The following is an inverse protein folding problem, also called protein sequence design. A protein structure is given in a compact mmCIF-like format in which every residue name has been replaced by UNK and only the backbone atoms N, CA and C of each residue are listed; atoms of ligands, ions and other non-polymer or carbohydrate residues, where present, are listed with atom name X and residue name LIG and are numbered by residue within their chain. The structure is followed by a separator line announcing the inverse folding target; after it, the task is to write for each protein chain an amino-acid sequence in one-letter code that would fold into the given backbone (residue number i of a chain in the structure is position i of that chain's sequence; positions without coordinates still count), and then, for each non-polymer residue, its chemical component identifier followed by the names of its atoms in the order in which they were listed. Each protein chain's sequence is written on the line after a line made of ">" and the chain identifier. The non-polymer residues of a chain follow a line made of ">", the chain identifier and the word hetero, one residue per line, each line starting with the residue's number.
data_IF_370387448098
#
_entry.id   IF_370387448098
#
_cell.length_a   1.000
_cell.length_b   1.000
_cell.length_c   1.000
_cell.angle_alpha   90.00
_cell.angle_beta   90.00
_cell.angle_gamma   90.00
#
_symmetry.space_group_name_H-M   'P 1'
#
loop_
_entity.id
_entity.type
_entity.pdbx_description
1 polymer ?
#
# COMPACT_ATOMS: atom_id res chain seq x y z
N UNK A 1 -11.15 -31.94 28.00
CA UNK A 1 -11.40 -30.77 27.73
C UNK A 1 -10.73 -29.89 26.42
N UNK A 2 -12.06 -29.89 25.54
CA UNK A 2 -11.03 -29.72 23.69
C UNK A 2 -11.10 -28.33 23.71
N UNK A 3 -9.94 -27.73 23.76
CA UNK A 3 -9.92 -26.23 23.68
C UNK A 3 -10.04 -26.06 22.39
N UNK A 4 -11.10 -25.20 21.57
CA UNK A 4 -11.32 -24.82 20.57
C UNK A 4 -10.50 -23.72 20.78
N UNK A 5 -9.43 -23.52 19.95
CA UNK A 5 -8.41 -22.93 19.13
C UNK A 5 -9.50 -22.35 18.72
N UNK A 6 -9.72 -21.03 18.22
CA UNK A 6 -10.33 -20.35 17.05
C UNK A 6 -9.23 -20.26 16.17
N UNK A 7 -9.43 -21.41 14.80
CA UNK A 7 -8.78 -21.42 13.96
C UNK A 7 -8.94 -19.71 13.37
N UNK A 8 -7.89 -19.04 13.07
CA UNK A 8 -7.96 -17.68 11.79
C UNK A 8 -8.44 -18.02 10.58
N UNK A 9 -9.14 -17.97 10.03
CA UNK A 9 -9.60 -18.14 8.98
C UNK A 9 -8.14 -17.42 7.84
N UNK A 10 -7.42 -17.81 6.91
CA UNK A 10 -6.41 -17.14 6.51
C UNK A 10 -7.24 -16.66 5.38
N UNK A 11 -6.45 -15.05 5.42
CA UNK A 11 -6.98 -14.07 4.11
C UNK A 11 -6.15 -13.82 3.47
N UNK A 12 -6.26 -13.94 1.98
CA UNK A 12 -5.27 -13.38 1.33
C UNK A 12 -5.32 -12.08 1.14
N UNK A 13 -3.91 -11.52 1.22
CA UNK A 13 -3.31 -10.70 1.21
C UNK A 13 -3.34 -10.20 -0.74
N UNK A 14 -3.89 -9.47 -1.30
CA UNK A 14 -3.84 -8.94 -2.69
C UNK A 14 -2.98 -7.46 -2.65
N UNK A 15 -2.14 -7.48 -3.57
CA UNK A 15 -1.45 -6.06 -3.73
C UNK A 15 -1.82 -5.93 -5.70
N UNK A 16 -2.34 -4.79 -5.98
CA UNK A 16 -3.17 -4.73 -7.29
C UNK A 16 -2.63 -3.15 -7.73
N UNK A 17 -1.28 -3.34 -8.90
CA UNK A 17 -1.00 -2.04 -9.22
C UNK A 17 -0.70 -2.07 -10.79
N UNK A 18 -0.32 -1.17 -11.24
CA UNK A 18 -0.77 -1.26 -12.78
C UNK A 18 0.12 -2.02 -13.60
N UNK A 19 1.11 -3.09 -13.01
CA UNK A 19 1.98 -3.94 -13.79
C UNK A 19 1.49 -5.30 -13.31
N UNK A 20 1.08 -5.51 -12.48
CA UNK A 20 1.01 -6.51 -11.87
C UNK A 20 -0.47 -6.89 -11.08
N UNK A 21 -0.92 -8.13 -10.50
CA UNK A 21 -1.06 -8.11 -9.04
C UNK A 21 -0.40 -9.51 -8.50
N UNK A 22 0.01 -8.96 -7.24
CA UNK A 22 0.76 -10.38 -6.45
C UNK A 22 -0.41 -10.79 -5.00
N UNK A 23 -0.09 -11.98 -4.90
CA UNK A 23 -1.17 -12.73 -3.75
C UNK A 23 -0.60 -13.07 -2.67
N UNK A 24 -0.62 -13.05 -1.92
CA UNK A 24 -0.26 -14.11 -0.24
C UNK A 24 -1.17 -14.63 0.08
N UNK A 25 -0.62 -15.63 0.56
CA UNK A 25 -1.56 -16.44 2.06
C UNK A 25 -0.59 -16.60 2.84
N UNK A 26 -1.07 -16.47 4.04
CA UNK A 26 -0.20 -16.52 5.25
C UNK A 26 -0.92 -17.34 6.32
N UNK A 27 -0.21 -18.32 6.82
CA UNK A 27 -0.56 -19.23 8.06
C UNK A 27 0.24 -18.61 9.40
N UNK A 28 -0.11 -18.78 10.61
CA UNK A 28 0.42 -17.95 11.67
C UNK A 28 0.51 -19.78 12.50
N UNK A 29 1.90 -20.18 12.82
CA UNK A 29 2.00 -21.23 13.63
C UNK A 29 3.24 -20.68 14.35
N UNK A 30 3.08 -21.40 16.06
CA UNK A 30 4.18 -20.92 16.74
C UNK A 30 4.33 -20.00 16.98
N UNK A 31 4.03 -18.49 16.26
CA UNK A 31 3.95 -17.36 17.06
C UNK A 31 4.59 -16.99 15.14
N UNK A 32 4.84 -17.70 14.29
CA UNK A 32 5.45 -17.14 13.12
C UNK A 32 4.97 -17.31 12.07
N UNK A 33 5.30 -16.39 11.47
CA UNK A 33 4.18 -16.37 9.89
C UNK A 33 4.77 -17.04 8.78
N UNK A 34 3.63 -18.34 8.50
CA UNK A 34 4.53 -19.27 7.08
C UNK A 34 3.49 -18.36 5.72
N UNK A 35 4.16 -18.56 4.63
CA UNK A 35 3.84 -18.33 3.09
C UNK A 35 3.49 -20.06 2.89
N UNK A 36 1.95 -19.78 2.81
CA UNK A 36 0.98 -21.08 2.41
C UNK A 36 0.86 -21.11 1.01
N UNK A 37 1.04 -19.75 0.39
CA UNK A 37 0.79 -19.38 -1.30
C UNK A 37 0.90 -18.19 -1.77
N UNK A 38 1.37 -18.22 -3.10
CA UNK A 38 2.30 -16.96 -3.57
C UNK A 38 2.24 -17.45 -5.11
N UNK A 39 1.70 -15.89 -5.71
CA UNK A 39 1.87 -15.68 -6.61
C UNK A 39 1.71 -14.09 -7.24
N UNK A 40 2.34 -14.05 -8.93
CA UNK A 40 2.48 -12.93 -9.25
C UNK A 40 2.29 -12.65 -10.53
N UNK A 41 1.05 -12.08 -11.21
CA UNK A 41 0.32 -12.51 -12.24
C UNK A 41 0.44 -10.56 -13.23
N UNK A 42 0.97 -10.81 -14.33
CA UNK A 42 0.73 -9.46 -15.01
C UNK A 42 -0.73 -8.82 -15.24
N UNK A 43 -0.56 -7.49 -14.85
CA UNK A 43 -1.72 -6.88 -15.49
C UNK A 43 -1.93 -6.98 -16.85
N UNK A 44 -3.26 -6.52 -17.29
CA UNK A 44 -3.83 -6.25 -18.72
C UNK A 44 -3.24 -4.77 -19.17
N UNK A 45 -2.95 -4.59 -20.03
CA UNK A 45 -2.57 -3.19 -19.96
C UNK A 45 -3.71 -2.12 -20.44
N UNK A 46 -3.57 -0.78 -19.74
CA UNK A 46 -4.80 0.27 -19.67
C UNK A 46 -6.04 -0.63 -18.56
N UNK A 47 -5.57 -1.20 -17.70
CA UNK A 47 -6.95 -1.68 -16.81
C UNK A 47 -6.36 -0.94 -15.88
N UNK A 48 -5.37 -0.43 -15.19
CA UNK A 48 -5.43 0.52 -14.04
C UNK A 48 -4.45 1.38 -14.96
N UNK A 49 -5.04 2.79 -14.74
CA UNK A 49 -4.66 4.58 -14.75
C UNK A 49 -4.67 5.41 -13.55
N UNK A 50 -3.48 5.78 -13.04
CA UNK A 50 -3.10 6.55 -12.16
C UNK A 50 -3.75 5.93 -10.49
N UNK A 51 -3.51 4.49 -10.79
CA UNK A 51 -3.96 3.99 -9.45
C UNK A 51 -5.29 3.39 -9.00
N UNK A 52 -6.13 3.71 -10.15
CA UNK A 52 -7.17 4.07 -10.17
C UNK A 52 -7.83 2.41 -10.66
N UNK A 53 -8.92 1.47 -10.62
CA UNK A 53 -8.64 1.09 -11.77
C UNK A 53 -10.50 0.91 -12.50
N UNK A 54 -9.88 0.87 -13.84
CA UNK A 54 -10.67 1.24 -14.70
C UNK A 54 -11.55 0.18 -15.34
N UNK A 55 -11.09 -1.16 -15.47
CA UNK A 55 -11.83 -1.98 -15.91
C UNK A 55 -11.40 -3.17 -15.00
N UNK A 56 -12.19 -3.27 -14.54
CA UNK A 56 -12.73 -4.54 -12.97
C UNK A 56 -12.70 -5.78 -13.62
N UNK A 57 -13.41 -6.29 -14.97
CA UNK A 57 -13.48 -7.69 -15.11
C UNK A 57 -11.57 -8.03 -15.62
N UNK A 58 -11.12 -7.12 -16.34
CA UNK A 58 -9.86 -7.51 -16.37
C UNK A 58 -8.66 -7.55 -15.35
N UNK A 59 -9.04 -7.08 -14.36
CA UNK A 59 -8.11 -6.92 -13.13
C UNK A 59 -8.81 -8.45 -12.46
N UNK A 60 -10.09 -8.83 -12.39
CA UNK A 60 -10.52 -9.71 -11.66
C UNK A 60 -10.01 -10.86 -12.64
N UNK A 61 -10.01 -10.72 -13.80
CA UNK A 61 -9.03 -12.41 -14.97
C UNK A 61 -7.88 -12.27 -14.08
N UNK A 62 -7.28 -11.53 -14.02
CA UNK A 62 -5.54 -11.24 -13.26
C UNK A 62 -5.36 -11.52 -11.73
N UNK A 63 -6.34 -11.20 -11.26
CA UNK A 63 -6.96 -12.21 -9.89
C UNK A 63 -7.27 -13.36 -9.76
N UNK A 64 -8.04 -14.11 -10.91
CA UNK A 64 -8.10 -15.81 -10.88
C UNK A 64 -7.42 -16.29 -11.41
N UNK A 65 -6.38 -15.93 -11.97
CA UNK A 65 -5.04 -16.25 -12.50
C UNK A 65 -4.09 -16.53 -11.77
N UNK A 66 -3.98 -15.24 -10.69
CA UNK A 66 -3.09 -15.05 -9.60
C UNK A 66 -3.68 -16.83 -8.49
N UNK A 67 -4.85 -16.55 -8.03
CA UNK A 67 -5.27 -17.00 -7.35
C UNK A 67 -5.26 -18.90 -8.01
N UNK A 68 -5.54 -19.42 -8.82
CA UNK A 68 -5.04 -20.16 -9.39
C UNK A 68 -3.70 -20.79 -9.82
N UNK A 69 -2.74 -20.18 -10.01
CA UNK A 69 -1.18 -20.44 -9.77
C UNK A 69 -0.88 -20.58 -8.85
N UNK A 70 -1.27 -19.93 -7.49
CA UNK A 70 -1.06 -20.00 -6.21
C UNK A 70 -1.34 -20.85 -5.46
N UNK A 71 -2.59 -21.67 -5.57
CA UNK A 71 -3.37 -22.48 -5.58
C UNK A 71 -3.69 -21.89 -4.09
N UNK A 72 -4.26 -21.18 -3.74
CA UNK A 72 -4.76 -20.26 -2.95
C UNK A 72 -6.06 -20.61 -2.13
N UNK A 73 -6.61 -20.90 -0.61
CA UNK A 73 -7.33 -21.68 -0.92
C UNK A 73 -8.57 -20.63 -0.06
N UNK A 74 -8.26 -19.47 0.46
CA UNK A 74 -9.27 -18.65 1.36
C UNK A 74 -9.79 -18.06 0.07
N UNK A 75 -11.49 -17.32 0.12
CA UNK A 75 -11.84 -16.62 -0.38
C UNK A 75 -11.97 -15.21 0.35
N UNK A 76 -11.45 -15.17 1.47
CA UNK A 76 -11.77 -13.89 1.89
C UNK A 76 -10.32 -12.99 1.52
N UNK A 77 -10.27 -11.67 1.21
CA UNK A 77 -9.19 -11.13 0.52
C UNK A 77 -8.86 -9.61 1.68
N UNK A 78 -8.00 -9.46 1.88
CA UNK A 78 -7.37 -8.17 2.18
C UNK A 78 -6.98 -7.66 0.72
N UNK A 79 -7.45 -6.17 0.38
CA UNK A 79 -6.72 -5.50 -0.71
C UNK A 79 -6.06 -3.61 0.20
N UNK A 80 -6.10 -2.88 -0.47
CA UNK A 80 -5.49 -1.68 0.03
C UNK A 80 -5.96 -0.90 -1.29
N UNK A 81 -6.20 0.46 -0.91
CA UNK A 81 -6.31 1.85 -1.64
C UNK A 81 -5.20 2.33 -1.40
N UNK A 82 -4.71 3.45 -2.76
CA UNK A 82 -3.16 4.03 -2.85
C UNK A 82 -3.31 5.14 -1.42
N UNK A 83 -2.43 5.52 -0.71
CA UNK A 83 -2.10 6.41 0.70
C UNK A 83 -2.62 8.04 -0.30
N UNK A 84 -1.98 8.14 -1.53
CA UNK A 84 -2.71 9.75 -2.15
C UNK A 84 -3.98 9.48 -2.56
N UNK A 85 -4.97 8.45 -2.06
CA UNK A 85 -6.33 8.13 -2.06
C UNK A 85 -6.67 8.27 -1.38
N UNK A 86 -6.47 8.04 0.28
CA UNK A 86 -6.96 8.67 1.45
C UNK A 86 -6.46 9.46 1.97
N UNK A 87 -7.63 10.12 2.83
CA UNK A 87 -7.57 11.25 3.80
C UNK A 87 -7.45 10.34 4.75
N UNK A 88 -6.08 10.76 5.63
CA UNK A 88 -5.60 10.53 7.10
C UNK A 88 -5.50 11.83 8.05
N UNK A 89 -6.60 11.42 9.06
CA UNK A 89 -5.75 12.84 9.81
C UNK A 89 -6.12 11.98 11.43
N UNK A 90 -5.47 12.99 12.67
CA UNK A 90 -5.50 12.74 13.99
C UNK A 90 -6.64 13.77 14.61
N UNK A 91 -7.28 13.76 14.84
CA UNK A 91 -8.08 14.38 15.24
C UNK A 91 -8.44 13.85 16.95
N UNK A 92 -8.70 15.62 17.68
CA UNK A 92 -8.96 14.94 19.17
C UNK A 92 -10.49 14.50 19.12
N UNK A 93 -10.75 14.13 20.66
CA UNK A 93 -11.83 13.73 21.02
C UNK A 93 -12.16 13.98 22.31
N UNK A 94 -12.96 13.95 23.34
CA UNK A 94 -13.38 14.04 24.59
C UNK A 94 -13.34 12.89 25.02
N UNK A 95 -12.45 12.33 26.17
CA UNK A 95 -12.13 11.00 26.73
C UNK A 95 -13.65 10.68 27.66
N UNK A 96 -14.27 11.15 27.67
CA UNK A 96 -15.48 10.74 28.78
C UNK A 96 -16.79 10.38 27.44
N UNK A 97 -16.67 10.66 26.25
CA UNK A 97 -17.78 9.92 25.05
C UNK A 97 -17.58 8.11 25.52
N UNK A 98 -18.93 7.72 25.70
CA UNK A 98 -19.52 6.32 25.49
C UNK A 98 -19.14 6.02 23.83
N UNK A 99 -18.94 5.16 23.40
CA UNK A 99 -18.59 4.62 22.22
C UNK A 99 -19.64 5.10 20.79
N UNK A 100 -20.82 5.17 21.02
CA UNK A 100 -22.05 5.43 19.97
C UNK A 100 -21.87 7.19 19.78
N UNK A 101 -21.06 7.82 20.97
CA UNK A 101 -21.46 9.32 21.36
C UNK A 101 -20.16 10.05 20.75
N UNK A 102 -19.35 8.73 20.31
CA UNK A 102 -17.78 8.69 19.80
C UNK A 102 -18.07 8.79 18.56
N UNK A 103 -18.67 7.40 17.69
CA UNK A 103 -18.73 7.59 16.18
C UNK A 103 -19.41 8.65 16.01
N UNK A 104 -20.50 9.40 16.78
CA UNK A 104 -21.63 10.27 16.14
C UNK A 104 -20.33 11.95 15.98
N UNK A 105 -19.43 11.89 16.89
CA UNK A 105 -18.82 13.10 17.00
C UNK A 105 -17.61 12.96 16.04
N UNK A 106 -17.52 12.10 15.63
CA UNK A 106 -16.14 11.58 14.82
C UNK A 106 -16.96 11.90 13.36
N UNK A 107 -17.70 11.89 12.67
CA UNK A 107 -19.33 11.87 12.21
C UNK A 107 -18.76 13.26 11.59
N UNK A 108 -19.80 13.97 12.44
CA UNK A 108 -19.61 15.66 12.98
C UNK A 108 -18.41 16.44 12.02
N UNK A 109 -17.32 15.29 13.03
CA UNK A 109 -15.94 16.08 12.68
C UNK A 109 -15.27 16.13 11.53
N UNK A 110 -15.38 14.47 10.87
CA UNK A 110 -14.67 14.74 9.82
C UNK A 110 -15.68 15.34 8.71
N UNK A 111 -16.64 16.13 8.54
CA UNK A 111 -17.04 16.60 7.56
C UNK A 111 -16.52 18.24 7.44
N UNK A 112 -15.38 18.60 8.33
CA UNK A 112 -14.50 19.34 8.83
C UNK A 112 -13.31 19.56 7.46
N UNK A 113 -13.01 17.58 7.53
CA UNK A 113 -11.77 17.75 6.98
C UNK A 113 -11.58 16.72 6.01
N UNK A 114 -12.99 16.75 5.60
CA UNK A 114 -12.83 15.90 4.22
C UNK A 114 -13.14 16.82 2.69
N UNK A 115 -13.07 17.18 2.06
CA UNK A 115 -13.55 17.88 0.79
C UNK A 115 -13.68 17.72 -0.18
N UNK A 116 -15.11 16.11 0.44
CA UNK A 116 -15.75 15.84 -0.52
C UNK A 116 -17.35 15.67 0.11
N UNK A 117 -18.61 15.29 -0.31
CA UNK A 117 -19.75 15.32 0.39
C UNK A 117 -19.50 13.70 0.71
N UNK A 118 -20.48 14.03 2.17
CA UNK A 118 -19.72 13.07 3.18
C UNK A 118 -20.57 11.26 2.75
N UNK A 119 -21.92 11.55 1.73
CA UNK A 119 -22.68 10.62 0.85
C UNK A 119 -21.27 9.89 0.08
N UNK A 120 -20.69 10.52 -0.56
CA UNK A 120 -19.48 10.14 -1.19
C UNK A 120 -18.12 9.38 -0.97
N UNK A 121 -18.50 9.43 0.75
CA UNK A 121 -17.15 9.08 1.51
C UNK A 121 -17.20 7.69 2.03
N UNK A 122 -16.29 6.97 1.85
CA UNK A 122 -16.15 5.90 2.99
C UNK A 122 -15.06 5.85 4.06
N UNK A 123 -15.23 5.90 5.00
CA UNK A 123 -14.06 6.78 6.07
C UNK A 123 -14.28 5.53 7.49
N UNK A 124 -13.46 4.93 8.08
CA UNK A 124 -13.17 4.76 9.59
C UNK A 124 -12.42 5.30 10.22
N UNK A 125 -12.68 4.74 11.63
CA UNK A 125 -11.36 5.66 12.51
C UNK A 125 -10.99 4.67 14.28
N UNK A 126 -9.98 4.69 14.11
CA UNK A 126 -9.12 3.85 15.43
C UNK A 126 -8.93 4.94 17.02
N UNK A 127 -9.40 4.69 17.76
CA UNK A 127 -8.75 5.37 19.00
C UNK A 127 -7.72 5.04 19.34
N UNK A 128 -6.51 5.74 19.26
CA UNK A 128 -5.29 5.94 19.01
C UNK A 128 -4.85 6.06 20.93
N UNK A 129 -5.49 6.38 21.64
CA UNK A 129 -5.43 6.81 22.57
C UNK A 129 -5.67 8.21 23.41
N UNK A 130 -4.92 8.57 24.96
CA UNK A 130 -5.04 9.43 25.40
C UNK A 130 -4.13 10.53 24.59
N UNK A 131 -4.44 11.94 24.31
CA UNK A 131 -3.80 12.93 23.73
C UNK A 131 -2.75 13.31 24.90
N UNK A 132 -1.32 13.16 24.00
CA UNK A 132 -0.15 13.99 25.02
C UNK A 132 -0.23 15.32 24.65
N UNK A 133 -1.40 16.15 24.15
CA UNK A 133 -0.92 17.76 24.32
C UNK A 133 -2.72 17.77 25.77
N UNK A 134 -3.88 17.09 25.39
CA UNK A 134 -4.31 17.26 26.58
C UNK A 134 -4.82 16.48 27.02
N UNK A 135 -4.82 15.83 28.53
CA UNK A 135 -5.06 15.17 29.29
C UNK A 135 -6.57 14.73 29.06
N UNK A 136 -7.60 15.32 28.88
CA UNK A 136 -9.18 15.16 28.93
C UNK A 136 -9.62 14.65 27.64
N UNK A 137 -8.90 14.42 26.37
CA UNK A 137 -8.94 14.29 25.12
C UNK A 137 -8.04 13.06 25.01
N UNK A 138 -9.01 12.03 23.74
CA UNK A 138 -8.44 10.84 22.80
C UNK A 138 -8.07 11.92 21.51
N UNK A 139 -7.15 11.21 21.25
CA UNK A 139 -6.38 11.34 19.79
C UNK A 139 -7.31 9.93 19.09
N UNK A 140 -7.76 10.69 18.05
CA UNK A 140 -8.64 9.54 17.36
C UNK A 140 -8.09 9.67 15.93
N UNK A 141 -7.67 8.77 15.06
CA UNK A 141 -6.97 8.59 13.73
C UNK A 141 -8.27 8.48 13.31
N UNK A 142 -8.74 9.26 12.00
CA UNK A 142 -9.23 9.51 10.90
C UNK A 142 -9.03 8.95 9.82
N UNK A 143 -9.65 7.88 9.05
CA UNK A 143 -9.32 7.47 7.26
C UNK A 143 -10.65 7.67 6.53
N UNK A 144 -10.47 8.44 5.28
CA UNK A 144 -11.55 8.53 4.56
C UNK A 144 -10.33 8.54 2.62
N UNK A 145 -11.72 7.71 2.46
CA UNK A 145 -11.46 8.11 0.75
C UNK A 145 -12.75 8.15 -0.10
N UNK A 146 -13.02 8.56 -0.80
CA UNK A 146 -14.00 8.23 -1.85
C UNK A 146 -14.52 6.70 -2.17
N UNK A 147 -15.93 6.89 -1.87
CA UNK A 147 -16.25 5.55 -1.87
C UNK A 147 -16.31 4.67 -3.55
N UNK A 148 -15.99 5.37 -4.42
CA UNK A 148 -15.55 4.72 -5.80
C UNK A 148 -14.31 4.04 -5.46
N UNK A 149 -13.50 4.53 -4.57
CA UNK A 149 -12.33 4.05 -4.29
C UNK A 149 -12.05 2.41 -4.11
N UNK A 150 -13.35 2.55 -3.04
CA UNK A 150 -13.41 1.13 -2.05
C UNK A 150 -14.03 0.15 -3.15
N UNK A 151 -15.09 0.86 -3.86
CA UNK A 151 -15.96 -0.21 -4.37
C UNK A 151 -15.25 -0.72 -6.14
N UNK A 152 -14.54 0.06 -6.58
CA UNK A 152 -13.18 -0.48 -8.08
C UNK A 152 -12.75 -1.86 -7.09
N UNK A 153 -12.27 -1.74 -6.10
CA UNK A 153 -11.16 -2.70 -5.02
C UNK A 153 -12.47 -4.04 -5.27
N UNK A 154 -13.55 -3.39 -4.34
CA UNK A 154 -14.42 -4.46 -4.24
C UNK A 154 -15.17 -5.20 -5.60
N UNK A 155 -15.53 -4.35 -6.60
CA UNK A 155 -15.70 -5.16 -7.68
C UNK A 155 -14.83 -6.02 -8.43
N UNK A 156 -13.58 -5.79 -8.82
CA UNK A 156 -12.37 -6.70 -8.86
C UNK A 156 -11.97 -7.69 -8.15
N UNK A 157 -12.38 -8.03 -7.25
CA UNK A 157 -12.21 -9.07 -5.96
C UNK A 157 -13.32 -9.70 -6.50
N UNK A 158 -14.88 -9.39 -6.35
CA UNK A 158 -15.60 -10.27 -6.89
C UNK A 158 -15.83 -10.57 -7.99
N UNK A 159 -15.67 -10.06 -9.16
CA UNK A 159 -15.48 -10.38 -10.41
C UNK A 159 -14.47 -11.62 -10.54
N UNK A 160 -13.46 -11.74 -9.51
CA UNK A 160 -12.48 -13.12 -9.03
C UNK A 160 -13.21 -14.23 -8.26
N UNK A 161 -14.45 -13.78 -8.12
CA UNK A 161 -14.69 -14.88 -7.55
C UNK A 161 -14.36 -14.70 -6.05
N UNK A 162 -14.06 -13.65 -5.18
CA UNK A 162 -13.87 -13.59 -4.10
C UNK A 162 -14.71 -12.72 -2.94
N UNK A 163 -14.24 -12.45 -2.24
CA UNK A 163 -14.93 -11.71 -0.98
C UNK A 163 -14.07 -11.04 -0.41
N UNK A 164 -13.55 -9.17 -0.49
CA UNK A 164 -13.20 -8.20 -0.19
C UNK A 164 -13.37 -8.07 1.29
N UNK A 165 -13.05 -8.53 2.22
CA UNK A 165 -13.15 -8.59 3.74
C UNK A 165 -12.73 -7.57 4.31
N UNK A 166 -11.58 -6.97 3.63
CA UNK A 166 -10.82 -5.60 4.36
C UNK A 166 -10.42 -5.13 2.69
N UNK A 167 -10.57 -3.63 3.18
CA UNK A 167 -9.96 -2.62 2.80
C UNK A 167 -9.45 -1.66 3.32
N UNK A 168 -8.21 -2.22 3.28
CA UNK A 168 -7.11 -1.15 3.98
C UNK A 168 -6.21 -0.06 3.16
N UNK A 169 -5.77 0.92 3.70
CA UNK A 169 -4.65 1.73 2.86
C UNK A 169 -3.09 1.38 3.02
N UNK A 170 -2.76 1.42 1.87
CA UNK A 170 -1.21 1.02 1.56
C UNK A 170 -0.26 1.31 2.50
N UNK A 171 -0.19 2.67 2.82
CA UNK A 171 0.70 3.19 3.96
C UNK A 171 0.55 2.10 5.58
N UNK A 172 -0.96 1.77 6.05
CA UNK A 172 -0.79 1.08 6.98
C UNK A 172 -0.17 -0.65 6.98
N UNK A 173 -0.75 -1.21 5.63
CA UNK A 173 -0.11 -2.24 5.31
C UNK A 173 1.38 -2.29 5.45
N UNK A 174 1.98 -1.14 4.90
CA UNK A 174 3.40 -1.35 4.95
C UNK A 174 4.05 -1.04 6.18
N UNK A 175 3.15 -0.06 7.17
CA UNK A 175 3.51 -0.08 8.51
C UNK A 175 3.91 -1.64 9.22
N UNK A 176 2.25 -2.53 9.26
CA UNK A 176 2.07 -3.61 9.90
C UNK A 176 3.60 -4.71 9.17
N UNK A 177 3.37 -4.55 7.61
CA UNK A 177 5.11 -5.35 7.40
C UNK A 177 6.07 -4.98 7.69
N UNK A 178 6.24 -3.57 8.07
CA UNK A 178 7.54 -3.28 8.78
C UNK A 178 7.61 -3.83 10.05
N UNK A 179 6.61 -4.01 10.91
CA UNK A 179 6.62 -4.93 12.26
C UNK A 179 7.02 -5.94 12.21
N UNK A 180 7.28 -7.02 11.26
CA UNK A 180 7.61 -8.06 10.96
C UNK A 180 9.10 -7.99 10.55
N UNK A 181 9.46 -7.28 10.49
CA UNK A 181 11.02 -7.10 9.62
C UNK A 181 12.09 -6.43 10.72
N UNK A 182 11.41 -5.87 11.87
CA UNK A 182 12.06 -5.64 12.90
C UNK A 182 13.57 -6.05 13.38
N UNK A 183 13.34 -7.59 13.09
CA UNK A 183 14.54 -8.61 13.31
C UNK A 183 16.30 -7.75 12.42
N UNK A 184 15.67 -7.19 11.21
CA UNK A 184 16.28 -6.39 10.61
C UNK A 184 16.89 -5.30 10.08
N UNK A 185 16.22 -4.87 11.11
CA UNK A 185 16.66 -3.25 11.72
C UNK A 185 17.12 -3.12 12.60
N UNK A 186 18.28 -1.84 13.05
CA UNK A 186 19.05 -1.53 14.27
C UNK A 186 17.86 -1.42 14.91
N UNK A 187 18.59 -1.82 16.47
CA UNK A 187 17.98 -1.76 18.05
C UNK A 187 16.11 -2.09 17.37
N UNK A 188 16.17 -2.68 16.77
CA UNK A 188 14.71 -3.28 16.60
C UNK A 188 13.54 -2.19 15.68
N UNK A 189 14.33 -0.68 15.03
CA UNK A 189 13.15 0.30 14.71
C UNK A 189 13.01 0.99 15.82
N UNK A 190 12.80 0.82 17.15
CA UNK A 190 11.44 1.98 17.59
C UNK A 190 12.22 2.55 18.28
N UNK A 191 13.22 2.88 18.47
CA UNK A 191 13.68 3.95 18.31
C UNK A 191 14.68 5.38 17.76
N UNK A 192 14.28 4.54 16.19
CA UNK A 192 14.67 5.06 15.22
C UNK A 192 13.67 5.76 13.78
N UNK A 193 14.18 6.82 13.47
CA UNK A 193 13.45 7.21 12.36
C UNK A 193 13.50 6.79 10.83
N UNK A 194 12.70 6.04 10.04
CA UNK A 194 13.19 4.92 9.38
C UNK A 194 12.68 4.99 8.14
N UNK A 195 13.07 5.18 6.93
CA UNK A 195 12.54 5.96 5.52
C UNK A 195 12.50 4.53 4.80
N UNK A 196 11.52 3.66 4.46
CA UNK A 196 10.96 2.85 3.21
C UNK A 196 11.28 3.62 1.79
N UNK A 197 11.31 2.91 1.06
CA UNK A 197 11.15 3.91 -0.74
C UNK A 197 10.62 2.40 -1.22
N UNK A 198 9.45 2.39 -1.62
CA UNK A 198 8.85 1.49 -2.69
C UNK A 198 8.89 1.81 -3.92
N UNK A 199 9.67 1.02 -4.69
CA UNK A 199 10.15 1.51 -6.30
C UNK A 199 8.98 0.31 -7.09
N UNK A 200 8.26 1.00 -7.04
CA UNK A 200 6.79 0.12 -8.16
C UNK A 200 7.40 0.50 -9.65
N UNK A 201 6.51 0.38 -10.72
CA UNK A 201 6.30 0.05 -12.12
C UNK A 201 6.51 1.35 -12.85
N UNK A 202 5.41 2.49 -12.71
CA UNK A 202 4.60 3.80 -12.29
C UNK A 202 4.67 4.34 -11.64
N UNK A 203 4.97 4.32 -10.44
CA UNK A 203 5.56 5.01 -9.25
C UNK A 203 6.28 4.54 -8.17
N UNK A 204 6.70 5.73 -7.09
CA UNK A 204 7.50 5.08 -6.21
C UNK A 204 6.52 5.85 -4.44
N UNK A 205 6.81 5.58 -3.82
CA UNK A 205 6.58 5.37 -2.27
C UNK A 205 7.61 5.48 -1.34
N UNK A 206 7.53 7.07 -1.15
CA UNK A 206 8.28 7.29 0.14
C UNK A 206 7.73 7.78 1.15
N UNK A 207 7.43 6.39 2.07
CA UNK A 207 7.19 6.39 3.79
C UNK A 207 8.54 6.99 4.30
N UNK A 208 8.21 7.57 6.01
CA UNK A 208 8.88 7.68 7.06
C UNK A 208 7.66 7.19 8.05
N UNK A 209 8.75 6.07 9.00
CA UNK A 209 8.60 5.78 9.71
C UNK A 209 8.91 6.49 11.45
N UNK A 210 8.20 6.31 12.49
CA UNK A 210 8.82 6.38 13.86
C UNK A 210 8.42 6.09 14.54
N UNK A 211 8.98 5.38 15.86
CA UNK A 211 8.07 4.03 16.63
C UNK A 211 7.49 3.17 15.73
N UNK A 212 7.84 2.56 14.48
CA UNK A 212 7.45 1.66 13.87
C UNK A 212 6.20 1.98 13.37
N UNK A 213 5.85 3.25 12.96
CA UNK A 213 4.53 4.40 12.99
C UNK A 213 4.54 4.94 11.61
N UNK A 214 3.66 5.31 10.73
CA UNK A 214 3.84 5.85 9.50
C UNK A 214 3.38 7.16 9.82
N UNK A 215 4.59 7.83 9.74
CA UNK A 215 3.82 9.41 9.89
C UNK A 215 4.29 10.80 8.85
N UNK A 216 4.87 10.30 7.73
CA UNK A 216 4.80 10.65 6.46
C UNK A 216 4.81 9.92 5.24
N UNK A 217 3.65 10.03 4.25
CA UNK A 217 4.15 9.39 2.95
C UNK A 217 4.06 10.59 1.66
N UNK A 218 4.55 9.82 1.00
CA UNK A 218 4.78 10.88 -0.72
C UNK A 218 4.70 10.11 -1.99
N UNK A 219 3.89 9.97 -2.76
CA UNK A 219 3.89 9.16 -4.03
C UNK A 219 4.34 10.09 -4.99
N UNK A 220 5.36 9.31 -6.01
CA UNK A 220 5.80 10.25 -7.28
C UNK A 220 6.00 9.61 -8.35
N UNK A 221 5.66 10.01 -9.66
CA UNK A 221 5.62 9.30 -10.83
C UNK A 221 7.10 8.87 -11.14
N UNK A 222 8.08 8.30 -10.91
CA UNK A 222 9.01 7.42 -11.08
C UNK A 222 9.21 6.08 -10.48
N UNK A 223 9.62 5.52 -11.78
CA UNK A 223 9.53 3.51 -11.48
C UNK A 223 10.00 2.94 -12.64
N UNK A 224 10.49 2.05 -12.56
CA UNK A 224 11.05 0.85 -13.17
C UNK A 224 10.30 0.99 -14.69
N UNK A 225 9.26 1.37 -15.37
CA UNK A 225 8.80 1.32 -16.62
C UNK A 225 9.45 2.59 -17.43
N UNK A 226 9.91 3.70 -16.51
CA UNK A 226 11.01 4.52 -17.23
C UNK A 226 12.24 4.13 -17.19
N UNK A 227 12.95 2.76 -17.29
CA UNK A 227 13.66 2.10 -17.68
C UNK A 227 13.67 1.59 -18.48
N UNK A 228 12.27 0.90 -18.53
CA UNK A 228 11.93 -0.09 -20.00
C UNK A 228 11.92 0.95 -20.80
N UNK A 229 11.44 1.73 -20.92
CA UNK A 229 10.97 2.79 -22.10
C UNK A 229 12.12 3.56 -22.20
N UNK A 230 13.09 3.61 -21.80
CA UNK A 230 14.75 4.25 -22.04
C UNK A 230 15.38 3.04 -22.45
N UNK A 231 15.35 1.82 -22.09
CA UNK A 231 16.04 0.56 -22.94
C UNK A 231 15.11 0.77 -24.52
N UNK A 232 13.64 0.60 -24.59
CA UNK A 232 13.10 0.92 -25.45
C UNK A 232 13.69 1.73 -26.70
N UNK A 233 14.15 2.43 -25.98
CA UNK A 233 14.06 4.05 -26.91
C UNK A 233 15.76 3.94 -27.37
N UNK A 234 17.18 3.64 -26.73
CA UNK A 234 18.27 3.29 -26.83
C UNK A 234 18.61 2.11 -27.64
N UNK A 235 17.71 0.79 -27.45
CA UNK A 235 17.94 -0.17 -28.35
C UNK A 235 16.71 -0.37 -29.56
N UNK A 236 15.87 0.40 -29.84
CA UNK A 236 14.94 0.25 -31.00
C UNK A 236 13.95 -1.30 -30.42
N UNK A 237 14.07 -1.44 -29.32
CA UNK A 237 13.66 -2.99 -28.62
C UNK A 237 11.85 -2.72 -28.37
N UNK A 238 11.11 -3.88 -28.47
CA UNK A 238 9.36 -3.47 -28.08
C UNK A 238 9.45 -3.46 -26.68
N UNK A 239 8.64 -3.08 -26.11
CA UNK A 239 8.33 -3.27 -24.45
C UNK A 239 8.52 -4.61 -23.83
N UNK A 240 7.96 -5.24 -24.92
CA UNK A 240 8.07 -6.94 -24.30
C UNK A 240 9.40 -7.27 -24.25
N UNK A 241 10.34 -7.03 -24.88
CA UNK A 241 11.59 -7.50 -25.17
C UNK A 241 12.62 -6.58 -24.59
N UNK A 242 12.64 -5.56 -24.51
CA UNK A 242 12.93 -4.38 -23.42
C UNK A 242 12.83 -4.92 -21.80
N UNK A 243 10.91 -4.90 -21.31
CA UNK A 243 11.39 -5.70 -20.15
C UNK A 243 11.50 -7.00 -19.81
N UNK A 244 12.16 -8.20 -20.78
CA UNK A 244 12.47 -9.17 -20.48
C UNK A 244 13.87 -9.03 -20.70
N UNK A 245 14.73 -8.21 -20.98
CA UNK A 245 15.99 -8.11 -20.85
C UNK A 245 16.49 -7.07 -19.77
N UNK A 246 15.43 -6.12 -18.80
CA UNK A 246 15.56 -5.74 -18.46
C UNK A 246 16.18 -6.59 -17.21
N UNK A 247 14.89 -7.38 -17.16
CA UNK A 247 15.47 -8.87 -15.91
C UNK A 247 15.92 -10.16 -16.26
N UNK A 248 15.97 -10.37 -17.32
CA UNK A 248 17.65 -11.65 -17.81
C UNK A 248 18.78 -11.20 -18.27
N UNK A 249 18.65 -9.84 -18.70
CA UNK A 249 19.81 -9.51 -18.90
C UNK A 249 20.29 -9.40 -20.56
N UNK A 250 21.50 -9.70 -20.95
CA UNK A 250 21.55 -9.68 -22.62
C UNK A 250 21.14 -8.05 -23.60
N UNK A 251 21.43 -7.19 -22.86
CA UNK A 251 21.76 -5.71 -23.43
C UNK A 251 23.05 -5.70 -23.60
N UNK A 252 23.33 -4.97 -24.70
CA UNK A 252 24.84 -4.40 -25.15
C UNK A 252 25.77 -3.44 -23.80
N UNK A 253 27.21 -4.31 -23.99
CA UNK A 253 27.94 -3.83 -22.59
C UNK A 253 28.18 -2.30 -22.02
N UNK A 254 27.67 -1.30 -23.50
CA UNK A 254 27.29 0.25 -23.03
C UNK A 254 26.35 0.23 -22.12
N UNK A 255 25.06 -0.62 -21.85
CA UNK A 255 23.93 -0.52 -20.76
C UNK A 255 24.18 0.44 -19.59
N UNK A 256 24.96 0.01 -18.77
CA UNK A 256 25.33 0.19 -17.28
C UNK A 256 25.51 1.58 -17.47
N UNK A 257 26.55 2.26 -18.70
CA UNK A 257 26.67 3.78 -18.53
C UNK A 257 25.91 4.65 -19.01
N UNK A 258 25.61 4.14 -20.26
CA UNK A 258 24.13 5.16 -20.48
C UNK A 258 23.04 4.69 -20.70
N UNK A 259 22.71 3.81 -19.79
CA UNK A 259 21.00 3.69 -19.63
C UNK A 259 20.45 3.78 -18.11
N UNK A 260 21.45 2.62 -17.49
CA UNK A 260 21.87 2.15 -16.16
C UNK A 260 21.77 3.26 -14.92
N UNK A 261 23.39 4.13 -15.51
CA UNK A 261 24.09 4.82 -14.47
C UNK A 261 22.85 6.37 -14.18
N UNK A 262 22.19 6.74 -15.72
CA UNK A 262 21.49 7.85 -15.27
C UNK A 262 20.49 7.90 -14.41
N UNK A 263 19.73 6.47 -14.79
CA UNK A 263 18.43 6.28 -14.47
C UNK A 263 18.75 5.89 -12.92
N UNK A 264 19.89 5.22 -12.42
CA UNK A 264 20.39 5.61 -10.65
C UNK A 264 20.33 6.61 -10.26
N UNK A 265 20.82 7.88 -11.42
CA UNK A 265 20.91 8.93 -10.46
C UNK A 265 19.95 10.34 -10.58
N UNK A 266 18.92 10.24 -11.22
CA UNK A 266 17.34 10.26 -11.09
C UNK A 266 16.99 9.99 -10.06
N UNK A 267 16.91 8.51 -10.30
CA UNK A 267 16.52 7.96 -8.78
C UNK A 267 16.80 8.59 -7.43
N UNK A 268 18.14 8.43 -7.40
CA UNK A 268 18.67 9.11 -6.40
C UNK A 268 18.46 10.62 -5.89
N UNK A 269 18.37 11.04 -6.79
CA UNK A 269 17.57 12.61 -6.49
C UNK A 269 16.34 12.65 -6.45
N UNK A 270 15.25 11.52 -6.75
CA UNK A 270 13.71 11.71 -6.44
C UNK A 270 13.56 11.48 -4.95
N UNK A 271 14.41 10.90 -4.44
CA UNK A 271 14.52 10.20 -3.42
C UNK A 271 14.88 10.93 -2.43
N UNK A 272 16.48 11.90 -2.66
CA UNK A 272 16.64 12.98 -1.97
C UNK A 272 15.70 14.24 -2.05
N UNK A 273 14.89 14.44 -3.06
CA UNK A 273 14.14 15.36 -2.98
C UNK A 273 12.73 14.83 -1.95
N UNK A 274 12.46 13.85 -2.43
CA UNK A 274 11.37 13.21 -0.95
C UNK A 274 11.90 13.45 0.53
N UNK A 275 12.91 13.24 0.55
CA UNK A 275 13.63 13.38 2.05
C UNK A 275 13.65 15.10 2.29
N UNK A 276 13.93 15.87 1.06
CA UNK A 276 14.05 17.14 1.44
C UNK A 276 12.47 17.77 2.13
N UNK A 277 11.64 17.20 1.31
CA UNK A 277 9.92 17.27 1.52
C UNK A 277 9.51 17.41 2.78
N UNK A 278 10.19 15.78 3.34
CA UNK A 278 9.77 15.55 4.68
C UNK A 278 10.34 16.48 5.74
N UNK A 279 11.55 16.62 5.41
CA UNK A 279 12.22 17.23 6.36
C UNK A 279 11.64 19.32 6.64
N UNK A 280 11.02 19.31 5.37
CA UNK A 280 10.31 21.13 5.19
C UNK A 280 8.93 20.75 6.13
N UNK A 281 8.99 19.60 6.18
CA UNK A 281 7.12 19.61 6.31
C UNK A 281 6.92 19.70 8.03
N UNK A 282 7.99 19.85 8.63
CA UNK A 282 7.95 19.98 10.04
C UNK A 282 7.23 18.75 10.85
N UNK A 283 7.38 17.25 10.26
CA UNK A 283 6.76 15.65 10.42
C UNK A 283 7.52 15.43 11.53
N UNK A 284 8.96 16.11 11.22
CA UNK A 284 10.46 15.50 11.99
C UNK A 284 10.74 15.97 12.99
N UNK A 285 9.24 16.94 13.90
CA UNK A 285 10.22 17.32 15.16
C UNK A 285 9.02 16.94 16.32
#
# INVERSE_FOLDING_TARGET
>A
MFLFTRKYKPLLGLDITTSSVKLIELSLAGGQYRVEAYAAEPMPVNSINEKQIVDTEAVGEAIRRAVKRAGARSKEVAVAISGDAAITKVIQMPRNLRAADLEAQVELQADQYIPFPMDEVSYDFEVLGPSEKDNDSLDVLLVATRTENVEQRQAAVTAAGLTAKIVDVEAFALENACKLMTHQMPDGGIDRTIAVVDFGASSTTFSVLRALKVIYTRDFAFGGQQLTEEIMRTYGLSMEEAGRAKKEGGLPGNFQAEVLDPFIDDMTQQVSRSLQFYLASGSGR
#
